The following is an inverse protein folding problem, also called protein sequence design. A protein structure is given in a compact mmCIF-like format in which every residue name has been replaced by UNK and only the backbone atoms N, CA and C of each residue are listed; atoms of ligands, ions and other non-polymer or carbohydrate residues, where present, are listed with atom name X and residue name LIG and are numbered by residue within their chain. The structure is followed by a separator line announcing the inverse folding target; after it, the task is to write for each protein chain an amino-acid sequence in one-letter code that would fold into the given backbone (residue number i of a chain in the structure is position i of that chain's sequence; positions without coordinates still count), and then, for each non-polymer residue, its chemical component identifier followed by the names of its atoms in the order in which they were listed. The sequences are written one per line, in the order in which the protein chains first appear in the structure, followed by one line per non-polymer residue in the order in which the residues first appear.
data_IF_495030020031
#
_entry.id   IF_495030020031
#
_cell.length_a   1.000
_cell.length_b   1.000
_cell.length_c   1.000
_cell.angle_alpha   90.00
_cell.angle_beta   90.00
_cell.angle_gamma   90.00
#
_symmetry.space_group_name_H-M   'P 1'
#
loop_
_entity.id
_entity.type
_entity.pdbx_description
1 polymer ?
#
# COMPACT_ATOMS: atom_id res chain seq x y z
N UNK A 1 -65.34 72.51 16.16
CA UNK A 1 -64.69 71.85 14.97
C UNK A 1 -63.82 73.21 15.69
N UNK A 2 -62.42 72.92 15.96
CA UNK A 2 -61.21 73.86 16.03
C UNK A 2 -60.11 73.34 15.27
N UNK A 3 -59.40 74.75 14.51
CA UNK A 3 -59.00 74.71 13.83
C UNK A 3 -57.50 74.70 14.19
N UNK A 4 -56.67 73.70 14.66
CA UNK A 4 -55.78 73.72 15.40
C UNK A 4 -54.79 72.05 14.62
N UNK A 5 -55.35 71.91 13.60
CA UNK A 5 -54.96 70.38 13.01
C UNK A 5 -54.38 70.68 11.17
N UNK A 6 -54.10 71.79 11.02
CA UNK A 6 -53.43 72.47 9.89
C UNK A 6 -52.53 73.01 10.04
N UNK A 7 -51.01 72.21 10.70
CA UNK A 7 -49.29 72.97 11.17
C UNK A 7 -48.74 71.67 11.03
N UNK A 8 -48.21 70.19 10.37
CA UNK A 8 -47.04 69.94 10.00
C UNK A 8 -46.51 69.51 8.53
N UNK A 9 -45.95 70.62 7.84
CA UNK A 9 -45.48 69.41 6.81
C UNK A 9 -44.50 68.33 6.82
N UNK A 10 -44.76 67.54 6.41
CA UNK A 10 -44.48 65.80 6.44
C UNK A 10 -43.02 66.90 6.05
N UNK A 11 -41.84 66.11 6.38
CA UNK A 11 -40.20 66.32 6.91
C UNK A 11 -40.31 64.72 6.02
N UNK A 12 -39.60 65.39 4.39
CA UNK A 12 -39.19 64.26 3.88
C UNK A 12 -37.94 63.21 4.37
N UNK A 13 -38.13 62.19 4.19
CA UNK A 13 -37.01 61.60 4.50
C UNK A 13 -36.47 61.12 3.50
N UNK A 14 -35.62 61.66 3.00
CA UNK A 14 -34.81 61.19 2.24
C UNK A 14 -34.18 59.73 2.83
N UNK A 15 -34.63 58.77 2.19
CA UNK A 15 -34.10 57.51 2.47
C UNK A 15 -32.71 57.13 1.46
N UNK A 16 -31.69 57.81 2.19
CA UNK A 16 -30.16 57.88 1.49
C UNK A 16 -30.20 56.18 1.27
N UNK A 17 -30.19 55.56 -0.08
CA UNK A 17 -30.14 54.59 -0.71
C UNK A 17 -27.82 54.07 -0.59
N UNK A 18 -27.54 53.87 0.42
CA UNK A 18 -26.18 53.63 0.60
C UNK A 18 -25.88 52.28 -0.54
N UNK A 19 -25.71 53.26 -1.22
CA UNK A 19 -24.98 52.18 -2.67
C UNK A 19 -23.47 51.40 -1.57
N UNK A 20 -23.82 50.05 -1.50
CA UNK A 20 -22.73 49.21 -1.13
C UNK A 20 -22.20 48.79 -2.07
N UNK A 21 -20.44 49.40 -2.10
CA UNK A 21 -19.71 48.82 -3.37
C UNK A 21 -19.34 47.22 -3.32
N UNK A 22 -19.50 46.68 -4.63
CA UNK A 22 -19.78 45.18 -5.10
C UNK A 22 -18.21 44.76 -4.12
N UNK A 23 -18.60 44.13 -2.72
CA UNK A 23 -17.47 43.58 -2.86
C UNK A 23 -17.44 42.35 -3.75
N UNK A 24 -16.10 42.75 -3.92
CA UNK A 24 -14.89 41.91 -5.29
C UNK A 24 -15.64 40.24 -5.01
N UNK A 25 -16.30 38.90 -5.87
CA UNK A 25 -16.42 37.73 -5.10
C UNK A 25 -14.95 37.62 -4.15
N UNK A 26 -15.40 36.39 -3.48
CA UNK A 26 -13.87 35.89 -2.87
C UNK A 26 -12.98 35.41 -3.77
N UNK A 27 -11.64 35.19 -4.06
CA UNK A 27 -10.76 34.60 -4.81
C UNK A 27 -11.31 33.03 -5.26
N UNK A 28 -11.48 32.72 -5.93
CA UNK A 28 -12.32 31.19 -6.28
C UNK A 28 -11.27 29.92 -6.02
N UNK A 29 -10.72 29.54 -4.70
CA UNK A 29 -10.21 28.65 -4.09
C UNK A 29 -10.24 27.51 -5.10
N UNK A 30 -9.30 27.17 -6.02
CA UNK A 30 -9.31 25.91 -6.76
C UNK A 30 -8.88 24.77 -5.19
N UNK A 31 -9.85 23.98 -5.21
CA UNK A 31 -9.27 22.44 -4.33
C UNK A 31 -9.26 21.60 -5.13
N UNK A 32 -7.97 20.89 -6.03
CA UNK A 32 -7.60 19.67 -6.55
C UNK A 32 -7.80 18.53 -5.36
N UNK A 33 -8.51 18.01 -5.44
CA UNK A 33 -8.71 16.46 -5.02
C UNK A 33 -7.77 15.64 -6.01
N UNK A 34 -6.85 15.21 -5.17
CA UNK A 34 -5.98 14.17 -5.61
C UNK A 34 -6.17 12.57 -4.81
N UNK A 35 -6.60 11.83 -5.80
CA UNK A 35 -6.95 10.51 -5.31
C UNK A 35 -5.81 9.83 -4.51
N UNK A 36 -6.14 9.86 -3.42
CA UNK A 36 -5.09 8.79 -2.10
C UNK A 36 -4.22 7.44 -2.95
N UNK A 37 -5.52 6.52 -3.69
CA UNK A 37 -4.52 5.51 -4.73
C UNK A 37 -3.82 6.15 -5.35
N UNK A 38 -3.84 7.38 -6.17
CA UNK A 38 -2.83 8.03 -6.97
C UNK A 38 -1.52 8.01 -6.19
N UNK A 39 -1.33 7.98 -4.73
CA UNK A 39 -0.05 8.65 -4.26
C UNK A 39 0.25 7.47 -3.76
N UNK A 40 -0.07 6.49 -2.94
CA UNK A 40 0.05 5.20 -2.39
C UNK A 40 0.27 4.10 -3.30
N UNK A 41 -0.54 4.01 -4.35
CA UNK A 41 0.57 2.70 -5.14
C UNK A 41 1.09 2.98 -6.10
N UNK A 42 1.66 4.19 -7.04
CA UNK A 42 2.90 3.97 -7.59
C UNK A 42 4.18 4.31 -6.49
N UNK A 43 3.95 5.24 -5.29
CA UNK A 43 5.15 4.77 -5.28
C UNK A 43 5.53 3.95 -4.24
N UNK A 44 4.61 2.79 -3.93
CA UNK A 44 4.95 1.68 -3.44
C UNK A 44 5.71 0.60 -4.79
N UNK A 45 4.74 0.48 -6.21
CA UNK A 45 5.61 0.22 -6.94
C UNK A 45 6.84 0.75 -7.32
N UNK A 46 7.17 2.37 -7.43
CA UNK A 46 8.74 2.91 -7.51
C UNK A 46 9.44 2.11 -6.19
N UNK A 47 8.80 1.67 -5.15
CA UNK A 47 10.21 0.83 -4.44
C UNK A 47 10.49 -0.21 -4.40
N UNK A 48 9.29 -0.75 -5.26
CA UNK A 48 9.36 -2.51 -5.53
C UNK A 48 10.55 -2.64 -6.74
N UNK A 49 9.99 -1.13 -7.85
CA UNK A 49 11.14 -1.40 -8.85
C UNK A 49 12.18 -0.98 -8.50
N UNK A 50 12.85 -0.06 -7.85
CA UNK A 50 14.07 0.55 -7.15
C UNK A 50 14.66 -0.78 -6.33
N UNK A 51 14.23 -1.78 -6.13
CA UNK A 51 14.56 -2.73 -5.15
C UNK A 51 14.47 -3.95 -6.40
N UNK A 52 14.16 -4.18 -6.94
CA UNK A 52 14.22 -5.31 -7.98
C UNK A 52 15.34 -4.59 -9.13
N UNK A 53 15.42 -3.09 -9.39
CA UNK A 53 16.44 -2.56 -10.14
C UNK A 53 18.06 -2.32 -9.49
N UNK A 54 18.12 -2.54 -8.02
CA UNK A 54 19.21 -1.96 -7.54
C UNK A 54 19.81 -3.43 -7.39
N UNK A 55 19.43 -4.84 -7.43
CA UNK A 55 19.54 -6.11 -7.36
C UNK A 55 20.16 -6.36 -8.72
N UNK A 56 19.57 -6.30 -9.51
CA UNK A 56 20.00 -6.26 -10.91
C UNK A 56 20.90 -5.90 -11.36
N UNK A 57 20.95 -4.60 -11.15
CA UNK A 57 21.88 -3.62 -11.73
C UNK A 57 23.12 -4.06 -10.79
N UNK A 58 23.46 -3.88 -9.54
CA UNK A 58 24.20 -4.18 -8.67
C UNK A 58 24.87 -5.66 -9.20
N UNK A 59 24.51 -6.56 -9.38
CA UNK A 59 24.80 -7.16 -9.90
C UNK A 59 25.54 -7.97 -11.04
N UNK A 60 25.25 -6.80 -12.18
CA UNK A 60 25.75 -6.69 -13.47
C UNK A 60 27.12 -5.78 -13.57
N UNK A 61 26.92 -4.75 -12.47
CA UNK A 61 28.09 -3.78 -12.37
C UNK A 61 29.27 -4.89 -11.56
N UNK A 62 29.23 -5.53 -10.69
CA UNK A 62 29.89 -6.64 -9.77
C UNK A 62 30.80 -6.99 -11.06
N UNK A 63 29.88 -8.08 -11.73
CA UNK A 63 30.34 -9.47 -12.97
C UNK A 63 31.18 -8.86 -13.66
N UNK A 64 30.76 -7.43 -14.50
CA UNK A 64 31.38 -6.14 -15.01
C UNK A 64 32.75 -6.17 -14.92
N UNK A 65 32.94 -5.48 -13.13
CA UNK A 65 34.28 -5.27 -12.90
C UNK A 65 34.75 -6.08 -12.77
N UNK A 66 34.46 -7.69 -12.58
CA UNK A 66 35.34 -8.46 -12.14
C UNK A 66 36.02 -9.60 -13.46
N UNK A 67 35.30 -9.26 -14.45
CA UNK A 67 35.79 -9.60 -15.89
C UNK A 67 36.72 -8.83 -15.96
N UNK A 68 36.94 -7.68 -16.06
CA UNK A 68 37.49 -6.40 -16.48
C UNK A 68 38.92 -6.81 -15.26
N UNK A 69 38.49 -7.14 -14.35
CA UNK A 69 40.03 -7.02 -13.37
C UNK A 69 40.33 -8.50 -12.73
N UNK A 70 39.98 -9.50 -13.90
CA UNK A 70 40.39 -10.78 -13.64
C UNK A 70 41.58 -11.16 -12.93
N UNK A 71 42.44 -10.09 -14.29
CA UNK A 71 43.96 -10.37 -14.24
C UNK A 71 44.87 -9.31 -13.51
N UNK A 72 44.06 -8.05 -12.90
CA UNK A 72 44.93 -7.50 -11.70
C UNK A 72 44.50 -8.00 -10.63
N UNK A 73 44.73 -9.15 -10.28
CA UNK A 73 44.50 -9.29 -8.74
C UNK A 73 45.19 -8.53 -7.30
N UNK A 74 44.73 -8.32 -6.63
CA UNK A 74 45.90 -7.23 -5.43
C UNK A 74 46.75 -7.80 -4.77
N UNK A 75 47.88 -7.67 -5.00
CA UNK A 75 49.04 -8.76 -4.56
C UNK A 75 49.65 -8.11 -3.05
N UNK A 76 49.34 -6.76 -2.77
CA UNK A 76 49.70 -6.33 -1.78
C UNK A 76 48.32 -5.13 -0.45
N UNK A 77 48.38 -5.42 0.53
CA UNK A 77 47.34 -4.65 1.32
C UNK A 77 46.59 -3.72 0.64
N UNK A 78 47.58 -2.56 0.53
CA UNK A 78 46.78 -1.25 0.19
C UNK A 78 46.53 -1.40 -1.64
N UNK A 79 46.36 -2.29 -2.33
CA UNK A 79 46.25 -2.55 -3.65
C UNK A 79 45.09 -3.02 -3.02
N UNK A 80 44.88 -4.01 -1.71
CA UNK A 80 42.82 -4.38 -1.97
C UNK A 80 41.99 -3.63 -1.23
N UNK A 81 42.37 -2.41 -0.81
CA UNK A 81 41.79 -1.42 -0.25
C UNK A 81 41.36 -0.59 -1.30
N UNK A 82 42.23 -0.35 -2.30
CA UNK A 82 41.76 0.40 -4.03
C UNK A 82 40.78 -0.21 -4.21
N UNK A 83 41.10 -1.92 -4.68
CA UNK A 83 40.43 -2.37 -5.50
C UNK A 83 39.19 -2.23 -4.49
N UNK A 84 39.00 -2.72 -3.87
CA UNK A 84 37.13 -2.77 -2.84
C UNK A 84 36.51 -1.44 -3.17
N UNK A 85 37.38 -0.18 -2.79
CA UNK A 85 37.07 1.14 -2.86
C UNK A 85 36.14 1.30 -4.37
N UNK A 86 37.44 1.31 -5.24
CA UNK A 86 36.66 1.14 -6.62
C UNK A 86 35.57 0.19 -7.18
N UNK A 87 35.48 -0.98 -7.01
CA UNK A 87 34.62 -2.00 -6.94
C UNK A 87 33.00 -1.57 -6.00
N UNK A 88 33.29 -1.14 -5.55
CA UNK A 88 31.99 -0.80 -4.43
C UNK A 88 31.46 0.82 -4.88
N UNK A 89 32.31 1.49 -5.71
CA UNK A 89 31.63 2.70 -6.25
C UNK A 89 30.88 2.60 -7.55
N UNK A 90 31.70 1.52 -8.25
CA UNK A 90 31.52 1.18 -9.34
C UNK A 90 29.64 0.44 -9.55
N UNK A 91 29.61 -0.81 -8.50
CA UNK A 91 28.46 -1.51 -8.01
C UNK A 91 27.60 -0.55 -7.26
N UNK A 92 27.17 0.47 -6.69
CA UNK A 92 26.73 1.15 -6.20
C UNK A 92 25.98 2.30 -7.22
N UNK A 93 26.85 2.79 -7.87
CA UNK A 93 26.36 3.82 -9.06
C UNK A 93 25.55 2.58 -10.51
N UNK A 94 26.03 1.84 -10.34
CA UNK A 94 25.62 0.40 -11.54
C UNK A 94 24.14 0.25 -11.40
N UNK A 95 23.81 0.15 -9.38
CA UNK A 95 22.74 -0.22 -8.62
C UNK A 95 21.69 0.90 -8.50
N UNK A 96 22.52 2.43 -8.11
CA UNK A 96 21.52 3.24 -8.31
C UNK A 96 20.83 3.70 -9.53
N UNK A 97 21.68 4.07 -10.61
CA UNK A 97 21.57 3.93 -12.23
C UNK A 97 20.00 2.93 -12.52
N UNK A 98 20.58 1.47 -12.40
CA UNK A 98 19.08 0.46 -13.06
C UNK A 98 17.80 0.46 -12.28
N UNK A 99 18.44 0.95 -10.76
CA UNK A 99 17.19 0.54 -9.49
C UNK A 99 16.21 2.24 -9.97
N UNK A 100 16.66 3.39 -10.40
CA UNK A 100 15.81 4.93 -10.92
C UNK A 100 15.12 4.45 -12.37
N UNK A 101 15.72 3.56 -12.83
CA UNK A 101 14.99 3.39 -14.26
C UNK A 101 13.74 2.50 -13.80
N UNK A 102 14.13 0.99 -13.10
CA UNK A 102 13.20 0.53 -13.05
C UNK A 102 11.92 1.09 -11.95
N UNK A 103 12.50 1.92 -10.71
CA UNK A 103 11.61 2.93 -9.95
C UNK A 103 10.64 3.80 -10.90
N UNK A 104 11.20 4.17 -11.87
CA UNK A 104 10.16 5.61 -12.79
C UNK A 104 9.44 4.15 -13.59
N UNK A 105 9.98 3.68 -14.24
CA UNK A 105 9.17 2.56 -15.03
C UNK A 105 7.90 1.80 -14.25
N UNK A 106 8.45 1.29 -13.30
CA UNK A 106 7.49 0.30 -12.63
C UNK A 106 6.02 1.96 -11.91
N UNK A 107 6.42 2.80 -11.47
CA UNK A 107 6.06 3.61 -10.57
C UNK A 107 5.25 4.61 -12.08
N UNK A 108 5.63 4.87 -12.86
CA UNK A 108 5.25 5.46 -13.73
C UNK A 108 4.06 5.01 -14.55
N UNK A 109 4.69 3.43 -14.71
CA UNK A 109 3.16 2.69 -15.39
C UNK A 109 1.96 2.48 -14.49
N UNK A 110 2.51 2.18 -13.10
CA UNK A 110 1.18 2.03 -12.01
C UNK A 110 0.25 3.26 -12.15
N UNK A 111 1.35 4.67 -11.88
CA UNK A 111 0.52 5.88 -12.17
C UNK A 111 -0.37 5.97 -13.32
N UNK A 112 0.14 5.63 -14.32
CA UNK A 112 -0.32 5.73 -15.44
C UNK A 112 -2.23 4.62 -15.47
N UNK A 113 -1.55 3.93 -14.69
CA UNK A 113 -2.96 2.55 -15.19
C UNK A 113 -3.82 3.22 -14.12
N UNK A 114 -3.24 3.84 -13.14
CA UNK A 114 -4.44 4.01 -11.88
C UNK A 114 -5.45 5.52 -12.38
N UNK A 115 -4.44 6.06 -13.25
CA UNK A 115 -4.77 7.38 -13.69
C UNK A 115 -6.17 7.19 -15.29
N UNK A 116 -5.62 6.38 -15.83
CA UNK A 116 -6.80 5.58 -17.00
C UNK A 116 -7.85 4.81 -15.82
N UNK A 117 -7.77 4.01 -14.85
CA UNK A 117 -8.60 3.55 -13.81
C UNK A 117 -9.20 4.16 -13.21
N UNK A 118 -9.01 5.81 -13.12
CA UNK A 118 -9.94 7.24 -12.38
C UNK A 118 -10.23 7.74 -13.45
N UNK A 119 -10.19 7.94 -14.65
CA UNK A 119 -10.81 8.54 -15.75
C UNK A 119 -11.77 8.06 -16.63
N UNK A 120 -11.62 6.75 -16.49
CA UNK A 120 -12.43 6.02 -17.40
C UNK A 120 -13.97 5.61 -16.52
N UNK A 121 -13.82 5.09 -15.60
CA UNK A 121 -15.49 5.44 -14.82
C UNK A 121 -16.12 6.64 -14.40
N UNK A 122 -15.13 7.68 -14.35
CA UNK A 122 -15.48 9.08 -14.53
C UNK A 122 -15.99 9.31 -15.53
N UNK A 123 -15.51 8.93 -16.90
CA UNK A 123 -16.09 9.01 -18.12
C UNK A 123 -17.28 7.98 -18.44
N UNK A 124 -17.36 7.13 -17.78
CA UNK A 124 -18.58 6.30 -18.22
C UNK A 124 -19.58 6.94 -17.23
N UNK A 125 -19.97 7.62 -15.79
CA UNK A 125 -20.58 8.28 -14.80
C UNK A 125 -21.17 9.24 -15.41
N UNK A 126 -20.28 10.25 -16.29
CA UNK A 126 -20.50 11.13 -17.30
C UNK A 126 -21.66 11.10 -18.53
N UNK A 127 -21.38 9.77 -18.90
CA UNK A 127 -21.87 9.10 -20.06
C UNK A 127 -22.68 8.30 -19.96
N UNK A 128 -22.95 7.38 -19.27
CA UNK A 128 -24.33 6.07 -18.77
C UNK A 128 -24.84 6.63 -17.57
N UNK A 129 -24.78 7.67 -16.67
CA UNK A 129 -25.47 7.96 -15.08
C UNK A 129 -24.38 7.21 -14.22
N UNK A 130 -24.47 7.21 -12.94
CA UNK A 130 -24.36 6.74 -12.01
C UNK A 130 -25.44 5.95 -11.52
N UNK A 131 -24.79 4.69 -11.69
CA UNK A 131 -25.13 2.94 -11.18
C UNK A 131 -24.72 3.11 -9.77
N UNK A 132 -26.15 3.50 -8.70
CA UNK A 132 -26.04 3.02 -7.40
C UNK A 132 -25.44 1.56 -7.31
N UNK A 133 -24.73 1.33 -5.96
CA UNK A 133 -23.83 0.04 -5.99
C UNK A 133 -25.34 -0.64 -5.86
N UNK A 134 -25.74 -1.88 -5.72
CA UNK A 134 -26.56 -2.57 -5.47
C UNK A 134 -26.67 -3.24 -3.67
N UNK A 135 -27.78 -2.07 -3.45
CA UNK A 135 -28.42 -2.14 -2.26
C UNK A 135 -27.36 -1.29 -0.84
N UNK A 136 -26.89 -0.13 -1.31
CA UNK A 136 -27.33 0.82 0.19
C UNK A 136 -28.97 1.24 -0.14
N UNK A 137 -29.60 0.66 1.08
CA UNK A 137 -31.17 0.86 1.32
C UNK A 137 -31.08 1.95 1.54
N UNK A 138 -31.86 2.87 1.34
CA UNK A 138 -32.22 4.44 1.37
C UNK A 138 -32.27 4.93 2.78
N UNK A 139 -31.11 4.91 3.68
CA UNK A 139 -31.79 5.78 4.88
C UNK A 139 -31.95 7.43 4.58
N UNK A 140 -33.22 7.34 4.20
CA UNK A 140 -33.92 8.75 4.08
C UNK A 140 -34.00 8.88 5.10
N UNK A 141 -33.27 9.10 6.43
CA UNK A 141 -33.74 10.28 7.78
C UNK A 141 -32.17 11.10 7.36
N UNK A 142 -32.69 12.51 7.96
CA UNK A 142 -31.54 13.49 8.19
C UNK A 142 -31.31 13.59 9.78
N UNK A 143 -30.29 14.35 9.82
CA UNK A 143 -29.65 14.29 11.28
C UNK A 143 -29.33 13.24 11.92
N UNK A 144 -28.48 13.46 13.11
CA UNK A 144 -27.37 14.01 13.53
C UNK A 144 -25.77 13.37 13.46
N UNK A 145 -24.57 14.45 13.96
CA UNK A 145 -23.01 13.63 13.60
C UNK A 145 -22.96 12.59 14.99
N UNK A 146 -21.98 11.40 13.78
CA UNK A 146 -21.39 10.45 14.92
C UNK A 146 -20.76 10.38 13.97
N UNK A 147 -18.97 10.83 14.32
CA UNK A 147 -17.64 10.83 13.67
C UNK A 147 -17.09 9.10 13.92
N UNK A 148 -17.78 8.01 12.80
CA UNK A 148 -17.30 6.74 12.94
C UNK A 148 -16.16 7.04 11.39
N UNK A 149 -14.71 7.39 11.98
CA UNK A 149 -14.22 7.11 10.91
C UNK A 149 -14.52 6.31 9.48
N UNK A 150 -15.14 6.34 8.52
CA UNK A 150 -15.27 5.46 7.89
C UNK A 150 -14.70 6.52 6.43
N UNK A 151 -13.62 5.95 6.63
CA UNK A 151 -12.13 6.36 5.08
C UNK A 151 -12.82 6.24 3.90
N UNK A 152 -13.80 7.16 3.50
CA UNK A 152 -14.59 7.64 2.38
C UNK A 152 -13.33 7.48 1.34
N UNK A 153 -13.53 6.71 0.37
CA UNK A 153 -12.21 6.83 -0.67
C UNK A 153 -12.79 7.70 -1.37
N UNK A 154 -11.37 8.61 -1.64
CA UNK A 154 -11.28 10.09 -1.98
C UNK A 154 -11.04 9.80 -3.09
N UNK A 155 -11.59 9.85 -4.39
CA UNK A 155 -11.57 9.58 -6.24
C UNK A 155 -12.40 10.52 -6.59
N UNK A 156 -11.99 10.46 -8.06
CA UNK A 156 -12.89 11.30 -9.41
C UNK A 156 -13.97 10.30 -9.38
N UNK A 157 -14.20 9.02 -9.20
CA UNK A 157 -14.97 8.44 -9.48
C UNK A 157 -16.16 8.51 -8.20
N UNK A 158 -17.49 8.16 -8.37
CA UNK A 158 -18.36 8.35 -7.16
C UNK A 158 -19.04 6.37 -7.26
N UNK A 159 -18.88 6.12 -8.31
CA UNK A 159 -19.84 4.57 -8.39
C UNK A 159 -18.81 3.61 -8.03
N UNK A 160 -19.08 2.32 -8.11
CA UNK A 160 -18.59 1.19 -7.49
C UNK A 160 -17.33 0.80 -8.84
N UNK A 161 -16.62 0.07 -8.55
CA UNK A 161 -15.45 -0.03 -9.49
C UNK A 161 -16.42 -1.41 -10.48
N UNK A 162 -16.74 -1.12 -11.20
CA UNK A 162 -16.66 -3.06 -12.53
C UNK A 162 -15.38 -3.15 -12.81
N UNK A 163 -15.56 -4.45 -13.04
CA UNK A 163 -14.57 -5.22 -14.03
C UNK A 163 -14.33 -4.92 -15.28
N UNK A 164 -15.34 -4.04 -16.00
CA UNK A 164 -14.99 -3.93 -17.67
C UNK A 164 -13.94 -2.58 -17.37
N UNK A 165 -13.96 -1.56 -16.33
CA UNK A 165 -13.10 -0.41 -16.38
C UNK A 165 -11.65 -0.87 -16.35
N UNK A 166 -11.51 -1.80 -15.23
CA UNK A 166 -10.40 -2.41 -15.65
C UNK A 166 -9.41 -2.79 -16.22
N UNK A 167 -10.37 -3.97 -17.43
CA UNK A 167 -10.31 -4.02 -18.57
C UNK A 167 -9.70 -3.49 -19.56
N UNK A 168 -10.82 -2.23 -19.73
CA UNK A 168 -10.31 -1.35 -20.73
C UNK A 168 -9.05 -0.62 -20.20
N UNK A 169 -8.93 0.13 -19.21
CA UNK A 169 -7.63 0.42 -18.24
C UNK A 169 -6.48 -0.51 -19.03
N UNK A 170 -6.84 -1.69 -19.05
CA UNK A 170 -5.63 -2.22 -19.42
C UNK A 170 -5.55 -3.01 -20.69
N UNK A 171 -6.47 -2.75 -21.19
CA UNK A 171 -6.55 -2.94 -22.56
C UNK A 171 -5.83 -1.52 -23.04
N UNK A 172 -6.12 -0.48 -22.72
CA UNK A 172 -5.89 0.49 -23.41
C UNK A 172 -4.44 1.00 -23.17
N UNK A 173 -3.94 0.38 -21.81
CA UNK A 173 -2.29 0.33 -21.42
C UNK A 173 -1.44 -0.53 -22.51
N UNK A 174 -2.09 -1.73 -22.53
CA UNK A 174 -1.20 -2.22 -23.61
C UNK A 174 -1.20 -1.98 -24.84
N UNK A 175 -2.44 -1.22 -25.15
CA UNK A 175 -2.53 -0.82 -26.66
C UNK A 175 -0.90 0.34 -26.64
N UNK A 176 -0.86 1.41 -25.35
CA UNK A 176 -0.12 2.53 -25.46
C UNK A 176 1.42 1.65 -25.57
N UNK A 177 1.52 0.50 -24.69
CA UNK A 177 2.86 0.12 -24.78
C UNK A 177 3.40 -0.61 -26.31
N UNK A 178 2.09 -1.50 -26.89
CA UNK A 178 2.34 -2.07 -28.26
C UNK A 178 2.77 -0.88 -29.21
N UNK A 179 2.10 0.41 -28.96
CA UNK A 179 2.51 1.83 -29.84
C UNK A 179 3.94 1.83 -29.47
N UNK A 180 4.55 2.10 -28.36
CA UNK A 180 5.12 3.06 -27.71
C UNK A 180 6.50 2.20 -28.14
N UNK A 181 6.27 0.83 -28.35
CA UNK A 181 7.73 -0.39 -28.75
C UNK A 181 7.33 -0.39 -30.01
N UNK A 182 6.40 -0.26 -30.53
CA UNK A 182 6.25 -0.41 -32.27
C UNK A 182 6.46 -1.86 -32.68
N UNK A 183 5.61 -2.72 -31.20
CA UNK A 183 5.86 -4.07 -31.88
C UNK A 183 5.10 -4.98 -32.98
N UNK A 184 6.16 -5.85 -33.62
CA UNK A 184 5.26 -6.66 -34.62
C UNK A 184 3.95 -6.99 -34.76
N UNK A 185 2.90 -7.20 -35.34
CA UNK A 185 1.61 -7.48 -35.16
C UNK A 185 1.54 -8.63 -33.97
N UNK A 186 2.10 -9.74 -34.29
CA UNK A 186 2.06 -11.03 -33.42
C UNK A 186 1.89 -10.47 -31.71
N UNK A 187 3.07 -10.15 -31.38
CA UNK A 187 3.03 -9.20 -30.14
C UNK A 187 2.45 -8.40 -29.84
N UNK A 188 1.80 -7.39 -30.44
CA UNK A 188 0.73 -6.02 -30.16
C UNK A 188 -0.49 -6.87 -29.57
N UNK A 189 -1.00 -7.76 -30.46
CA UNK A 189 -1.88 -8.39 -29.83
C UNK A 189 -2.34 -8.54 -28.82
N UNK A 190 -1.19 -9.77 -28.51
CA UNK A 190 -0.70 -10.47 -27.41
C UNK A 190 -0.54 -9.04 -26.41
N UNK A 191 -0.12 -8.16 -26.27
CA UNK A 191 0.17 -7.03 -25.14
C UNK A 191 -1.54 -6.55 -25.21
N UNK A 192 -1.86 -6.28 -25.63
CA UNK A 192 -3.54 -5.95 -25.56
C UNK A 192 -4.03 -7.11 -24.69
N UNK A 193 -4.11 -7.89 -25.16
CA UNK A 193 -5.19 -8.97 -24.44
C UNK A 193 -4.31 -9.24 -23.16
N UNK A 194 -2.91 -9.29 -23.03
CA UNK A 194 -2.55 -9.36 -21.45
C UNK A 194 -3.06 -8.31 -21.10
N UNK A 195 -3.18 -7.04 -21.36
CA UNK A 195 -3.64 -5.62 -20.62
C UNK A 195 -4.69 -6.33 -20.31
N UNK A 196 -5.88 -6.50 -21.05
CA UNK A 196 -7.44 -6.83 -21.27
C UNK A 196 -7.59 -7.94 -19.94
N UNK A 197 -6.75 -9.27 -19.74
CA UNK A 197 -6.97 -10.03 -18.87
C UNK A 197 -6.43 -9.58 -17.44
N UNK A 198 -5.58 -9.31 -17.42
CA UNK A 198 -4.74 -8.58 -16.06
C UNK A 198 -5.54 -7.68 -15.03
N UNK A 199 -6.00 -6.45 -16.49
CA UNK A 199 -6.68 -5.34 -15.61
C UNK A 199 -8.00 -5.73 -15.22
N UNK A 200 -9.14 -6.81 -15.95
CA UNK A 200 -10.04 -7.53 -15.67
C UNK A 200 -9.98 -8.57 -14.57
N UNK A 201 -8.90 -8.91 -14.06
CA UNK A 201 -8.45 -9.85 -13.09
C UNK A 201 -7.79 -9.01 -11.85
N UNK A 202 -7.46 -8.11 -11.80
CA UNK A 202 -7.36 -6.54 -10.77
C UNK A 202 -9.15 -6.41 -10.56
N UNK A 203 -9.24 -6.02 -11.36
CA UNK A 203 -10.58 -5.25 -10.84
C UNK A 203 -11.63 -6.45 -9.92
N UNK A 204 -11.76 -7.73 -10.57
CA UNK A 204 -12.50 -9.04 -10.41
C UNK A 204 -12.26 -8.53 -8.66
N UNK A 205 -10.61 -9.04 -8.72
CA UNK A 205 -9.82 -8.87 -7.20
C UNK A 205 -10.61 -8.07 -6.25
N UNK A 206 -10.77 -6.96 -6.92
CA UNK A 206 -11.06 -5.30 -6.04
C UNK A 206 -12.37 -5.41 -5.47
N UNK A 207 -13.39 -6.38 -6.64
CA UNK A 207 -15.13 -6.03 -6.16
C UNK A 207 -15.07 -7.36 -4.90
N UNK A 208 -14.12 -8.58 -5.04
CA UNK A 208 -14.15 -9.30 -4.09
C UNK A 208 -13.56 -9.08 -2.38
N UNK A 209 -12.65 -8.43 -2.56
CA UNK A 209 -12.27 -7.61 -1.61
C UNK A 209 -13.26 -6.73 -1.17
N UNK A 210 -13.95 -5.99 -1.54
CA UNK A 210 -15.16 -5.02 -1.11
C UNK A 210 -16.41 -6.06 -0.48
N UNK A 211 -16.32 -6.97 -1.40
CA UNK A 211 -17.95 -8.32 -0.65
C UNK A 211 -17.26 -8.73 0.37
N UNK A 212 -15.82 -8.76 0.86
CA UNK A 212 -15.27 -9.52 1.97
C UNK A 212 -15.45 -8.65 2.98
N UNK A 213 -14.97 -7.35 2.68
CA UNK A 213 -15.11 -6.22 3.78
C UNK A 213 -16.76 -6.04 4.38
N UNK A 214 -17.92 -6.17 3.51
CA UNK A 214 -19.14 -5.90 3.74
C UNK A 214 -19.42 -6.89 4.81
N UNK A 215 -19.00 -7.82 4.40
CA UNK A 215 -19.47 -9.19 5.39
C UNK A 215 -18.78 -9.02 6.81
N UNK A 216 -17.70 -8.95 6.83
CA UNK A 216 -17.09 -8.32 8.34
C UNK A 216 -17.73 -7.25 8.80
N UNK A 217 -17.72 -6.24 8.28
CA UNK A 217 -18.68 -4.79 8.81
C UNK A 217 -20.04 -5.32 9.26
N UNK A 218 -20.78 -6.14 8.49
CA UNK A 218 -22.40 -7.20 9.20
C UNK A 218 -21.37 -7.97 10.49
N UNK A 219 -20.86 -8.41 10.51
CA UNK A 219 -20.19 -9.68 11.65
C UNK A 219 -20.08 -8.62 12.75
N UNK A 220 -18.96 -7.50 12.77
CA UNK A 220 -18.48 -6.64 13.56
C UNK A 220 -20.24 -5.61 14.46
N UNK A 221 -20.68 -5.24 13.72
CA UNK A 221 -21.79 -5.00 13.89
C UNK A 221 -23.18 -5.48 14.67
N UNK A 222 -23.18 -6.88 14.31
CA UNK A 222 -23.74 -8.17 14.94
C UNK A 222 -23.16 -7.72 16.34
N UNK A 223 -21.63 -7.85 16.35
CA UNK A 223 -21.30 -8.07 17.74
C UNK A 223 -21.43 -7.08 18.80
N UNK A 224 -21.17 -6.30 17.78
CA UNK A 224 -21.24 -4.30 18.90
C UNK A 224 -23.03 -4.24 19.48
N UNK A 225 -23.75 -5.35 18.49
CA UNK A 225 -25.68 -5.04 19.20
C UNK A 225 -25.44 -5.91 20.29
N UNK A 226 -25.14 -7.03 20.38
CA UNK A 226 -24.91 -8.14 21.10
C UNK A 226 -24.29 -7.87 22.56
N UNK A 227 -23.08 -6.85 21.81
CA UNK A 227 -22.44 -6.55 23.30
C UNK A 227 -23.47 -4.95 24.17
N UNK A 228 -24.30 -4.40 23.81
CA UNK A 228 -25.00 -3.94 23.74
C UNK A 228 -26.07 -4.13 24.90
N UNK A 229 -26.69 -5.09 24.26
CA UNK A 229 -27.76 -5.71 24.79
C UNK A 229 -27.71 -6.33 25.85
N UNK A 230 -26.27 -7.33 25.92
CA UNK A 230 -25.88 -7.72 27.44
C UNK A 230 -25.43 -6.81 28.47
N UNK A 231 -24.86 -5.73 28.79
CA UNK A 231 -24.95 -4.78 29.24
C UNK A 231 -26.28 -4.06 29.67
N UNK A 232 -27.53 -3.77 29.40
CA UNK A 232 -28.69 -3.85 29.74
C UNK A 232 -29.35 -4.90 30.17
N UNK A 233 -29.32 -6.04 30.36
CA UNK A 233 -29.49 -7.20 31.45
C UNK A 233 -28.80 -7.04 32.86
N UNK A 234 -27.57 -6.57 32.84
CA UNK A 234 -27.01 -6.68 34.14
C UNK A 234 -26.77 -5.73 35.33
N UNK A 235 -27.78 -4.80 35.23
CA UNK A 235 -28.25 -3.69 35.81
C UNK A 235 -29.24 -3.76 36.70
N UNK A 236 -29.98 -5.07 36.91
CA UNK A 236 -30.97 -5.50 38.32
C UNK A 236 -30.02 -5.33 39.86
N UNK A 237 -29.83 -4.72 40.41
CA UNK A 237 -29.70 -4.71 41.47
C UNK A 237 -29.77 -5.74 42.86
N UNK A 238 -29.45 -6.95 43.18
CA UNK A 238 -29.56 -7.88 43.37
C UNK A 238 -29.78 -7.47 45.24
N UNK A 239 -30.72 -7.18 45.68
CA UNK A 239 -31.04 -6.75 47.40
C UNK A 239 -30.41 -7.77 48.11
N UNK A 240 -29.42 -7.90 48.97
CA UNK A 240 -28.92 -8.60 50.15
C UNK A 240 -30.00 -8.47 51.38
N UNK A 241 -30.87 -10.27 51.29
CA UNK A 241 -31.05 -10.54 52.74
C UNK A 241 -31.21 -11.92 52.30
N UNK A 242 -30.12 -13.23 53.20
CA UNK A 242 -30.44 -13.80 53.87
C UNK A 242 -29.40 -14.60 53.90
N UNK A 243 -28.54 -14.18 55.24
CA UNK A 243 -27.66 -15.11 56.13
C UNK A 243 -28.69 -15.83 56.85
N UNK A 244 -28.47 -17.25 56.84
CA UNK A 244 -28.48 -18.40 57.77
C UNK A 244 -28.57 -19.57 57.39
N UNK A 245 -27.73 -20.05 58.08
CA UNK A 245 -27.93 -21.96 58.13
C UNK A 245 -28.42 -23.09 57.35
N UNK A 246 -27.32 -23.46 56.61
CA UNK A 246 -27.14 -25.01 57.10
C UNK A 246 -25.76 -25.49 57.10
N UNK A 247 -25.02 -26.20 57.95
CA UNK A 247 -23.86 -26.39 58.48
C UNK A 247 -23.28 -27.61 58.33
N UNK A 248 -22.03 -28.15 57.77
CA UNK A 248 -21.49 -29.30 58.31
C UNK A 248 -21.31 -30.22 56.75
N UNK A 249 -19.78 -30.06 55.73
CA UNK A 249 -18.69 -31.31 56.34
C UNK A 249 -17.78 -30.98 55.87
N UNK A 250 -16.56 -31.14 56.99
CA UNK A 250 -14.93 -31.13 56.53
C UNK A 250 -14.85 -32.13 55.67
N UNK A 251 -13.84 -31.56 55.02
CA UNK A 251 -11.86 -32.49 54.69
C UNK A 251 -11.53 -31.61 53.58
N UNK A 252 -9.98 -31.32 53.99
CA UNK A 252 -8.94 -30.83 53.05
C UNK A 252 -8.54 -31.25 51.90
N UNK A 253 -8.25 -30.36 50.92
CA UNK A 253 -6.74 -30.33 51.18
C UNK A 253 -6.20 -29.41 49.96
N UNK A 254 -4.78 -29.18 50.15
CA UNK A 254 -3.73 -28.10 49.71
C UNK A 254 -3.65 -28.66 48.38
N UNK A 255 -3.05 -27.24 47.66
CA UNK A 255 -2.05 -27.10 46.83
C UNK A 255 -2.25 -25.51 46.39
N UNK A 256 -0.87 -25.28 46.65
CA UNK A 256 -0.99 -23.82 46.22
C UNK A 256 -0.09 -23.58 44.71
N UNK A 257 -0.76 -21.99 43.57
CA UNK A 257 0.36 -21.74 43.24
C UNK A 257 -0.48 -20.56 42.01
N UNK A 258 -0.07 -19.05 42.36
CA UNK A 258 -0.37 -17.81 41.35
C UNK A 258 -0.01 -18.13 39.78
N UNK A 259 -0.50 -16.98 38.79
CA UNK A 259 -0.35 -16.73 37.29
C UNK A 259 1.11 -16.16 37.52
N UNK A 260 1.46 -16.25 36.44
CA UNK A 260 2.07 -15.14 35.60
C UNK A 260 2.62 -15.71 34.04
N UNK A 261 1.93 -15.30 32.59
CA UNK A 261 2.72 -15.95 31.62
C UNK A 261 2.72 -14.35 30.77
N UNK A 262 4.23 -13.61 31.21
CA UNK A 262 4.61 -12.47 30.15
C UNK A 262 5.40 -12.84 28.70
N UNK A 263 5.17 -11.68 27.75
CA UNK A 263 5.88 -12.03 27.07
C UNK A 263 7.16 -11.77 26.60
N UNK A 264 7.48 -12.87 25.86
CA UNK A 264 9.00 -12.26 25.40
C UNK A 264 9.15 -11.87 24.02
N UNK A 265 9.99 -10.72 23.88
CA UNK A 265 10.23 -10.21 22.85
C UNK A 265 12.10 -9.87 22.57
N UNK A 266 12.92 -11.08 22.10
CA UNK A 266 14.40 -10.82 22.74
C UNK A 266 15.53 -10.34 21.43
N UNK A 267 15.62 -9.47 21.17
CA UNK A 267 16.74 -8.55 20.13
C UNK A 267 17.81 -8.83 21.07
N UNK A 268 19.28 -9.77 20.00
CA UNK A 268 20.24 -9.91 20.54
C UNK A 268 21.17 -8.59 20.11
N UNK A 269 21.95 -8.39 21.05
CA UNK A 269 23.06 -6.92 20.67
C UNK A 269 24.68 -8.00 20.58
N UNK A 270 25.63 -7.21 19.82
CA UNK A 270 26.63 -7.60 20.00
C UNK A 270 27.29 -7.08 21.38
N UNK A 271 28.25 -8.08 21.75
CA UNK A 271 29.50 -8.44 22.77
C UNK A 271 30.73 -8.22 21.84
N UNK A 272 31.39 -7.33 22.20
CA UNK A 272 32.89 -6.83 21.71
C UNK A 272 33.29 -7.33 22.81
N UNK A 273 35.44 -8.13 23.09
CA UNK A 273 35.89 -8.58 23.99
C UNK A 273 36.92 -8.90 22.90
N UNK A 274 38.06 -8.34 22.38
CA UNK A 274 39.36 -8.24 22.73
C UNK A 274 40.07 -9.27 23.83
N UNK A 275 41.11 -10.13 22.85
CA UNK A 275 42.53 -10.66 23.16
C UNK A 275 43.62 -9.95 22.02
N UNK A 276 44.63 -9.62 22.88
CA UNK A 276 45.84 -9.54 22.96
C UNK A 276 47.03 -10.58 22.74
N UNK A 277 47.70 -10.91 21.82
CA UNK A 277 48.15 -12.42 22.29
C UNK A 277 49.21 -12.64 20.54
N UNK A 278 50.47 -12.13 20.48
CA UNK A 278 51.53 -12.06 20.07
C UNK A 278 51.91 -13.80 19.65
N UNK A 279 51.96 -14.19 18.51
CA UNK A 279 53.31 -15.41 18.04
C UNK A 279 53.63 -15.13 16.28
N UNK A 280 54.63 -15.10 15.99
CA UNK A 280 55.36 -15.51 14.43
C UNK A 280 54.98 -16.18 13.51
N UNK A 281 55.28 -15.74 12.23
CA UNK A 281 55.01 -17.20 11.30
C UNK A 281 55.63 -17.56 10.65
N UNK A 282 55.74 -19.31 11.02
CA UNK A 282 56.67 -20.31 10.75
C UNK A 282 55.91 -21.09 9.34
N UNK A 283 57.19 -21.09 8.47
CA UNK A 283 57.39 -21.98 7.47
C UNK A 283 56.70 -23.17 7.89
N UNK A 284 55.88 -24.07 6.75
CA UNK A 284 56.03 -25.65 6.59
C UNK A 284 54.86 -25.64 5.40
N UNK A 285 55.44 -26.02 3.82
CA UNK A 285 55.96 -27.13 3.78
C UNK A 285 54.71 -28.39 3.48
N UNK A 286 54.40 -28.62 2.19
CA UNK A 286 53.71 -29.75 1.78
C UNK A 286 52.53 -30.81 2.36
N UNK A 287 51.12 -30.69 2.38
CA UNK A 287 50.76 -31.79 2.28
C UNK A 287 49.55 -31.71 1.23
N UNK A 288 49.91 -32.82 0.54
CA UNK A 288 48.55 -33.04 -0.71
C UNK A 288 47.75 -34.03 -0.25
N UNK A 289 46.66 -33.57 0.03
CA UNK A 289 45.57 -34.10 0.23
C UNK A 289 44.33 -33.65 -0.89
N UNK A 290 43.91 -35.09 -1.55
CA UNK A 290 42.86 -35.17 -2.52
C UNK A 290 41.81 -34.43 -3.24
N UNK A 291 42.14 -34.62 -4.76
CA UNK A 291 40.96 -34.71 -5.44
C UNK A 291 39.78 -35.23 -5.18
N UNK A 292 38.56 -34.12 -5.38
CA UNK A 292 37.23 -34.29 -5.50
C UNK A 292 36.59 -34.11 -6.38
N UNK A 293 35.79 -35.25 -7.15
CA UNK A 293 35.44 -35.32 -8.52
C UNK A 293 33.61 -35.10 -8.22
N UNK A 294 33.91 -33.59 -8.97
CA UNK A 294 32.69 -33.04 -8.94
C UNK A 294 32.09 -32.81 -10.10
N UNK A 295 31.68 -34.03 -10.70
CA UNK A 295 30.16 -34.67 -11.88
C UNK A 295 29.19 -34.98 -10.99
N UNK A 296 27.80 -34.57 -11.01
CA UNK A 296 26.75 -35.30 -10.89
C UNK A 296 25.75 -33.76 -11.76
N UNK A 297 24.93 -34.08 -12.28
CA UNK A 297 23.97 -33.16 -13.31
C UNK A 297 23.13 -32.41 -12.19
N UNK A 298 23.46 -31.14 -12.31
CA UNK A 298 21.98 -30.44 -11.81
C UNK A 298 20.99 -29.56 -13.24
N UNK A 299 20.80 -30.64 -13.17
CA UNK A 299 19.57 -30.45 -14.34
C UNK A 299 18.80 -29.24 -14.07
N UNK A 300 19.19 -27.59 -14.19
CA UNK A 300 18.12 -26.87 -13.45
C UNK A 300 16.58 -26.74 -14.15
N UNK A 301 16.11 -26.58 -13.02
CA UNK A 301 14.40 -26.47 -13.45
C UNK A 301 13.82 -25.66 -14.56
N UNK A 302 14.92 -24.76 -15.24
CA UNK A 302 14.99 -23.67 -16.39
C UNK A 302 14.72 -24.79 -17.62
N UNK A 303 15.25 -26.10 -17.59
CA UNK A 303 14.61 -26.93 -18.82
C UNK A 303 13.58 -27.25 -19.00
N UNK A 304 13.18 -28.14 -17.82
CA UNK A 304 11.71 -28.51 -17.04
C UNK A 304 10.39 -26.88 -18.13
N UNK A 305 11.31 -25.76 -17.82
CA UNK A 305 10.23 -24.60 -17.96
C UNK A 305 10.31 -24.17 -19.62
N UNK A 306 11.05 -24.47 -20.51
CA UNK A 306 11.44 -24.50 -21.71
C UNK A 306 10.33 -25.51 -22.27
N UNK A 307 10.27 -26.68 -21.92
CA UNK A 307 9.66 -27.73 -22.71
C UNK A 307 7.93 -27.71 -22.80
N UNK A 308 7.57 -26.62 -21.85
CA UNK A 308 6.23 -26.73 -21.72
C UNK A 308 5.81 -25.06 -22.59
N UNK A 309 6.71 -23.92 -23.22
CA UNK A 309 6.52 -23.20 -23.71
C UNK A 309 6.76 -23.42 -25.34
N UNK A 310 7.11 -24.24 -25.89
CA UNK A 310 7.36 -24.62 -26.73
C UNK A 310 6.58 -26.49 -27.20
N UNK A 311 5.47 -26.42 -27.30
CA UNK A 311 4.58 -27.56 -28.52
C UNK A 311 3.02 -26.26 -28.42
#
# INVERSE_FOLDING_TARGET
MSLSDLAEPRSSSSSSTSYRPSTSPPPSQINVTVPTSLLILPTTAALVGLSIGIVRGGGRARLRFLAENAHRQPKTIQGWYFYTKTRNYRVFFGAARTGAKYALGLGGATAAYVLLDESIGWSREHLFGYTPPPQSVSTLEADDGEEGSSKKRVGWRRGPVQWEDGALAGGIMGFVVGMTYRLPRQLFIRSVLMGLILGGSTSALQIAQDRVRQLKEEEDRRRAAESSSGANSASVPASPSNAAAATAAITEDVVSTDPTFTSTFGNTTNSVSQEDGVSKPTKLAGTAVDLIPLGEEEKTLWDKVKGFVGR
#
